data_IF_723091081483
#
_entry.id   IF_723091081483
#
_cell.length_a   1.000
_cell.length_b   1.000
_cell.length_c   1.000
_cell.angle_alpha   90.00
_cell.angle_beta   90.00
_cell.angle_gamma   90.00
#
_symmetry.space_group_name_H-M   'P 1'
#
loop_
_entity.id
_entity.type
_entity.pdbx_description
1 polymer ?
#
# COMPACT_ATOMS: atom_id res chain seq x y z
N UNK A 1 27.90 -42.84 73.44
CA UNK A 1 28.74 -41.55 73.13
C UNK A 1 28.73 -41.93 71.45
N UNK A 2 29.21 -40.61 70.95
CA UNK A 2 29.35 -40.34 69.18
C UNK A 2 28.08 -40.65 68.23
N UNK A 3 28.50 -39.58 67.63
CA UNK A 3 27.88 -39.21 66.10
C UNK A 3 28.60 -40.53 65.46
N UNK A 4 28.26 -40.67 64.15
CA UNK A 4 28.03 -39.76 62.63
C UNK A 4 27.49 -40.15 61.41
N UNK A 5 27.08 -39.85 60.59
CA UNK A 5 26.47 -39.64 59.05
C UNK A 5 26.79 -41.11 58.40
N UNK A 6 26.54 -41.40 57.38
CA UNK A 6 25.60 -40.58 56.28
C UNK A 6 25.16 -41.32 55.49
N UNK A 7 24.21 -40.86 54.67
CA UNK A 7 23.29 -41.53 54.08
C UNK A 7 23.52 -41.88 52.11
N UNK A 8 23.39 -42.84 51.32
CA UNK A 8 22.67 -42.61 50.35
C UNK A 8 22.47 -43.70 49.33
N UNK A 9 22.00 -44.34 48.44
CA UNK A 9 21.67 -44.23 47.29
C UNK A 9 20.40 -45.36 46.49
N UNK A 10 19.69 -44.65 45.44
CA UNK A 10 19.14 -45.73 44.54
C UNK A 10 18.14 -46.49 44.65
N UNK A 11 16.83 -46.46 44.34
CA UNK A 11 15.95 -45.84 43.05
C UNK A 11 14.95 -46.81 43.15
N UNK A 12 14.11 -46.56 42.51
CA UNK A 12 13.87 -46.00 40.43
C UNK A 12 12.37 -45.71 40.22
N UNK A 13 12.21 -44.71 39.05
CA UNK A 13 10.75 -45.17 38.58
C UNK A 13 10.64 -44.43 36.66
N UNK A 14 10.48 -45.64 36.43
CA UNK A 14 10.40 -45.36 34.75
C UNK A 14 9.67 -44.58 34.41
N UNK A 15 9.91 -44.66 33.10
CA UNK A 15 8.94 -43.73 32.17
C UNK A 15 7.31 -43.85 31.83
N UNK A 16 6.67 -43.04 31.35
CA UNK A 16 6.33 -43.02 30.47
C UNK A 16 5.22 -41.41 30.33
N UNK A 17 5.18 -40.26 29.31
CA UNK A 17 4.60 -39.31 29.10
C UNK A 17 4.99 -38.21 28.06
N UNK A 18 4.30 -38.85 26.93
CA UNK A 18 4.02 -38.39 25.87
C UNK A 18 3.42 -37.14 25.38
N UNK A 19 4.12 -36.17 26.31
CA UNK A 19 3.94 -34.42 25.65
C UNK A 19 4.12 -34.10 24.87
N UNK A 20 3.21 -33.54 23.49
CA UNK A 20 3.43 -32.78 22.24
C UNK A 20 4.58 -32.09 22.34
N UNK A 21 5.15 -31.76 21.35
CA UNK A 21 5.87 -30.63 21.43
C UNK A 21 5.48 -29.77 20.27
N UNK A 22 4.75 -29.48 19.89
CA UNK A 22 4.48 -28.66 18.99
C UNK A 22 5.17 -27.31 19.10
N UNK A 23 6.35 -27.07 18.93
CA UNK A 23 7.46 -25.93 18.87
C UNK A 23 7.36 -25.32 17.16
N UNK A 24 6.57 -24.40 16.65
CA UNK A 24 6.85 -23.81 15.46
C UNK A 24 8.45 -22.73 15.12
N UNK A 25 9.26 -23.62 14.28
CA UNK A 25 10.65 -23.29 14.21
C UNK A 25 10.32 -22.41 13.14
N UNK A 26 10.00 -21.13 13.35
CA UNK A 26 10.19 -20.14 12.37
C UNK A 26 10.07 -18.80 12.89
N UNK A 27 10.53 -18.60 13.65
CA UNK A 27 10.21 -17.12 14.78
C UNK A 27 11.90 -16.31 14.92
N UNK A 28 12.74 -16.62 14.24
CA UNK A 28 14.32 -16.25 14.01
C UNK A 28 14.12 -14.74 12.45
N UNK A 29 14.71 -13.96 12.99
CA UNK A 29 14.95 -12.48 12.08
C UNK A 29 13.95 -12.23 11.74
N UNK A 30 13.47 -11.49 12.20
CA UNK A 30 11.98 -10.42 11.44
C UNK A 30 12.63 -9.03 12.13
N UNK A 31 12.73 -8.66 11.38
CA UNK A 31 13.38 -6.56 11.84
C UNK A 31 11.79 -5.73 11.81
N UNK A 32 11.83 -4.69 12.05
CA UNK A 32 10.66 -4.00 11.93
C UNK A 32 10.00 -4.37 10.37
N UNK A 33 8.64 -5.05 10.55
CA UNK A 33 8.17 -5.22 9.27
C UNK A 33 7.98 -3.97 7.99
N UNK A 34 8.57 -3.98 7.13
CA UNK A 34 8.06 -3.34 6.19
C UNK A 34 6.54 -3.24 5.73
N UNK A 35 6.67 -2.11 4.73
CA UNK A 35 5.03 -1.81 4.21
C UNK A 35 4.78 -3.18 3.83
N UNK A 36 3.35 -3.17 4.23
CA UNK A 36 2.22 -4.54 4.10
C UNK A 36 2.39 -4.78 2.11
N UNK A 37 3.40 -5.90 1.72
CA UNK A 37 2.82 -6.46 -0.08
C UNK A 37 1.59 -6.62 -0.27
N UNK A 38 0.88 -6.61 -1.45
CA UNK A 38 -0.05 -7.13 -2.41
C UNK A 38 0.00 -8.51 -1.95
N UNK A 39 -1.00 -9.46 -1.62
CA UNK A 39 -1.18 -10.82 -1.80
C UNK A 39 -0.48 -11.62 -3.06
N UNK A 40 -0.09 -12.22 -3.21
CA UNK A 40 0.20 -12.83 -4.81
C UNK A 40 -0.61 -13.48 -5.60
N UNK A 41 -0.93 -13.11 -6.45
CA UNK A 41 -1.80 -12.87 -7.47
C UNK A 41 -2.75 -11.83 -7.52
N UNK A 42 -3.09 -11.06 -6.85
CA UNK A 42 -3.61 -9.78 -6.52
C UNK A 42 -3.59 -8.67 -7.54
N UNK A 43 -2.55 -9.36 -8.65
CA UNK A 43 -2.83 -8.41 -10.07
C UNK A 43 -4.21 -8.68 -10.97
N UNK A 44 -5.56 -8.22 -10.49
CA UNK A 44 -6.61 -8.54 -10.50
C UNK A 44 -6.74 -8.10 -12.31
N UNK A 45 -7.62 -9.57 -12.17
CA UNK A 45 -7.94 -9.70 -14.03
C UNK A 45 -8.67 -8.30 -14.49
N UNK A 46 -8.32 -7.79 -15.51
CA UNK A 46 -9.08 -7.05 -16.41
C UNK A 46 -10.50 -7.12 -16.65
N UNK A 47 -11.18 -6.63 -15.58
CA UNK A 47 -12.73 -7.08 -15.24
C UNK A 47 -13.28 -5.81 -16.32
N UNK A 48 -13.14 -6.61 -17.55
CA UNK A 48 -14.34 -6.32 -18.84
C UNK A 48 -15.19 -5.46 -18.63
N UNK A 49 -15.74 -4.42 -19.04
CA UNK A 49 -16.93 -4.13 -18.97
C UNK A 49 -17.90 -3.81 -18.20
N UNK A 50 -17.67 -2.89 -16.61
CA UNK A 50 -18.67 -2.34 -16.45
C UNK A 50 -19.10 -0.95 -17.60
N UNK A 51 -20.17 -0.96 -17.71
CA UNK A 51 -20.57 0.65 -18.98
C UNK A 51 -20.05 1.81 -18.58
N UNK A 52 -19.06 2.18 -19.22
CA UNK A 52 -18.19 3.65 -18.69
C UNK A 52 -19.27 4.64 -17.88
N UNK A 53 -19.20 5.12 -16.91
CA UNK A 53 -19.68 6.07 -15.86
C UNK A 53 -19.75 7.32 -16.78
N UNK A 54 -20.22 8.27 -17.18
CA UNK A 54 -20.30 9.73 -17.63
C UNK A 54 -19.42 9.88 -17.07
N UNK A 55 -18.18 10.68 -18.04
CA UNK A 55 -17.36 11.08 -17.10
C UNK A 55 -17.08 12.85 -16.97
N UNK A 56 -17.11 13.15 -16.21
CA UNK A 56 -16.65 14.62 -15.38
C UNK A 56 -16.78 15.51 -15.65
N UNK A 57 -16.38 16.94 -16.01
CA UNK A 57 -15.90 18.03 -16.32
C UNK A 57 -14.46 18.33 -15.49
N UNK A 58 -13.37 18.67 -15.85
CA UNK A 58 -12.65 18.77 -14.87
C UNK A 58 -12.44 19.44 -13.74
N UNK A 59 -12.09 18.88 -12.63
CA UNK A 59 -11.81 19.65 -11.42
C UNK A 59 -11.12 19.43 -10.29
N UNK A 60 -10.33 20.15 -9.38
CA UNK A 60 -9.46 19.83 -8.65
C UNK A 60 -9.99 18.96 -7.48
N UNK A 61 -9.02 18.01 -7.34
CA UNK A 61 -9.71 17.07 -5.85
C UNK A 61 -9.27 17.78 -4.77
N UNK A 62 -9.81 17.52 -3.33
CA UNK A 62 -9.33 18.31 -2.29
C UNK A 62 -9.15 16.99 -1.51
N UNK A 63 -9.38 16.21 -1.11
CA UNK A 63 -9.21 14.49 -0.16
C UNK A 63 -9.35 13.76 -0.73
N UNK A 64 -8.93 12.95 -0.64
CA UNK A 64 -8.76 11.18 -0.38
C UNK A 64 -9.28 10.37 0.62
N UNK A 65 -10.48 9.62 0.79
CA UNK A 65 -10.66 8.64 1.51
C UNK A 65 -10.50 7.16 1.22
N UNK A 66 -9.80 6.39 1.89
CA UNK A 66 -9.58 4.63 1.61
C UNK A 66 -10.26 4.23 3.12
N UNK A 67 -11.65 3.71 3.17
CA UNK A 67 -11.99 3.39 4.89
C UNK A 67 -10.83 1.84 4.51
N UNK A 68 -10.78 1.00 3.74
CA UNK A 68 -10.05 -0.52 4.10
C UNK A 68 -8.74 -0.41 4.74
N UNK A 69 -8.20 1.03 4.72
CA UNK A 69 -6.78 1.06 5.06
C UNK A 69 -6.63 2.78 5.84
N UNK A 70 -7.83 3.25 6.47
CA UNK A 70 -7.89 4.09 7.25
C UNK A 70 -7.07 5.63 7.15
N UNK A 71 -7.09 5.68 5.41
CA UNK A 71 -6.89 6.57 4.54
C UNK A 71 -7.98 7.79 4.81
N UNK A 72 -7.18 9.06 5.55
CA UNK A 72 -8.54 10.15 5.14
C UNK A 72 -7.10 11.70 4.70
N UNK A 73 -7.07 11.87 3.98
CA UNK A 73 -5.67 12.82 3.27
C UNK A 73 -6.10 13.94 2.49
N UNK A 74 -5.53 15.18 2.33
CA UNK A 74 -5.69 16.12 1.90
C UNK A 74 -4.98 15.60 0.54
N UNK A 75 -5.19 16.29 -0.61
CA UNK A 75 -4.96 16.00 -2.35
C UNK A 75 -4.26 17.48 -2.63
N UNK A 76 -3.14 17.79 -2.61
CA UNK A 76 -2.47 18.93 -2.78
C UNK A 76 -1.86 18.73 -4.42
N UNK A 77 -1.84 19.62 -5.30
CA UNK A 77 -1.35 19.28 -6.65
C UNK A 77 0.19 18.94 -6.39
N UNK A 78 0.67 17.74 -7.46
CA UNK A 78 2.42 18.12 -7.57
C UNK A 78 2.73 17.95 -9.39
N UNK A 79 3.56 18.16 -9.53
CA UNK A 79 3.79 18.17 -11.23
C UNK A 79 5.06 17.32 -11.40
N UNK A 80 5.56 17.17 -12.83
CA UNK A 80 6.72 16.38 -12.87
C UNK A 80 8.00 18.43 -12.88
N UNK A 81 8.71 18.41 -11.88
CA UNK A 81 9.73 19.09 -12.33
C UNK A 81 10.54 19.40 -14.09
N UNK A 82 11.15 19.89 -14.30
CA UNK A 82 11.71 21.09 -15.52
C UNK A 82 12.48 19.39 -16.08
N UNK A 83 12.84 18.83 -15.69
CA UNK A 83 13.67 17.27 -16.10
C UNK A 83 12.70 16.09 -15.88
N UNK A 84 12.10 16.34 -15.51
CA UNK A 84 10.70 14.52 -15.76
C UNK A 84 10.84 13.54 -14.12
N UNK A 85 11.60 14.86 -13.37
CA UNK A 85 11.23 13.97 -11.90
C UNK A 85 9.86 14.33 -11.33
N UNK A 86 9.08 13.13 -10.99
CA UNK A 86 8.11 13.58 -10.43
C UNK A 86 8.28 14.20 -9.46
N UNK A 87 7.42 15.29 -8.74
CA UNK A 87 6.81 16.26 -7.59
C UNK A 87 6.43 15.27 -7.02
N UNK A 88 7.18 15.02 -5.47
CA UNK A 88 6.49 13.93 -4.38
C UNK A 88 6.15 14.79 -2.92
N UNK A 89 5.00 14.97 -2.79
CA UNK A 89 4.19 15.63 -1.42
C UNK A 89 5.14 16.13 -0.61
N UNK A 90 5.57 17.36 0.32
CA UNK A 90 6.50 17.31 1.22
C UNK A 90 6.91 16.27 2.48
N UNK A 91 7.80 16.22 3.11
CA UNK A 91 7.86 14.92 3.88
C UNK A 91 7.61 15.03 5.07
N UNK A 92 7.50 16.61 6.04
CA UNK A 92 7.04 16.72 6.64
C UNK A 92 5.42 17.25 7.06
N UNK A 93 4.90 16.95 6.04
CA UNK A 93 3.27 16.54 5.47
C UNK A 93 3.31 15.05 5.87
N UNK A 94 3.26 14.14 6.37
CA UNK A 94 2.94 12.74 6.11
C UNK A 94 1.87 12.49 5.50
N UNK A 95 0.63 13.18 6.03
CA UNK A 95 -0.56 12.58 6.13
C UNK A 95 -1.32 13.35 4.31
N UNK A 96 -0.18 13.97 3.97
CA UNK A 96 -0.87 14.13 3.00
C UNK A 96 -0.83 13.72 1.38
N UNK A 97 -1.59 13.71 0.33
CA UNK A 97 -1.39 12.88 -1.03
C UNK A 97 -0.98 13.91 -2.21
N UNK A 98 -0.76 13.55 -3.42
CA UNK A 98 -0.33 14.85 -4.18
C UNK A 98 -0.85 13.98 -5.54
N UNK A 99 -1.77 15.10 -6.02
CA UNK A 99 -2.33 14.23 -7.40
C UNK A 99 -1.82 14.97 -8.39
N UNK A 100 -0.99 14.24 -9.41
CA UNK A 100 -0.87 14.73 -10.50
C UNK A 100 -1.60 15.16 -11.47
N UNK A 101 -1.20 16.89 -11.67
CA UNK A 101 -1.99 17.67 -11.94
C UNK A 101 -1.99 17.45 -13.93
N UNK A 102 -0.70 17.44 -14.22
CA UNK A 102 -1.08 17.08 -15.93
C UNK A 102 -1.39 15.73 -16.61
N UNK A 103 -1.98 14.83 -15.49
CA UNK A 103 -3.01 14.23 -15.84
C UNK A 103 -4.65 14.47 -15.65
N UNK A 104 -5.30 13.40 -15.98
CA UNK A 104 -6.66 13.56 -15.66
C UNK A 104 -7.22 14.04 -13.94
N UNK A 105 -8.15 14.59 -13.62
CA UNK A 105 -8.48 15.11 -11.98
C UNK A 105 -9.86 13.83 -12.16
N UNK A 106 -9.17 13.65 -10.86
CA UNK A 106 -10.14 12.29 -10.49
C UNK A 106 -12.02 12.47 -11.14
N UNK A 107 -12.54 11.63 -11.79
CA UNK A 107 -13.93 11.96 -12.53
C UNK A 107 -13.80 12.37 -13.96
N UNK A 108 -12.67 12.64 -14.41
CA UNK A 108 -12.51 12.91 -16.16
C UNK A 108 -12.14 11.50 -17.08
N UNK A 109 -12.24 11.54 -17.89
CA UNK A 109 -11.84 9.99 -18.85
C UNK A 109 -10.14 10.07 -18.52
N UNK A 110 -9.95 8.95 -18.38
CA UNK A 110 -8.20 8.92 -18.40
C UNK A 110 -7.80 8.28 -17.36
N UNK A 111 -6.70 8.60 -16.61
CA UNK A 111 -6.13 8.28 -15.60
C UNK A 111 -5.77 9.10 -14.31
N UNK A 112 -6.13 9.34 -13.75
CA UNK A 112 -5.93 10.32 -12.72
C UNK A 112 -5.03 9.60 -11.78
N UNK A 113 -4.07 10.19 -11.29
CA UNK A 113 -2.86 9.78 -10.69
C UNK A 113 -2.61 10.10 -9.37
N UNK A 114 -2.54 9.74 -8.26
CA UNK A 114 -2.45 10.14 -6.70
C UNK A 114 -1.01 9.51 -6.12
N UNK A 115 0.10 10.12 -5.75
CA UNK A 115 0.84 9.44 -5.19
C UNK A 115 1.65 9.99 -3.39
N UNK A 116 1.67 9.37 -2.74
CA UNK A 116 1.78 9.34 -1.10
C UNK A 116 3.33 8.82 -0.81
N UNK A 117 3.91 9.13 0.20
CA UNK A 117 4.43 8.70 1.27
C UNK A 117 4.27 7.26 1.61
N UNK A 118 5.33 6.28 1.58
CA UNK A 118 4.85 4.97 2.36
C UNK A 118 4.93 5.28 3.83
N UNK A 119 6.43 5.63 4.21
CA UNK A 119 6.64 6.15 5.42
C UNK A 119 7.56 7.38 5.46
N UNK A 120 8.09 7.42 6.66
CA UNK A 120 9.55 8.86 6.90
C UNK A 120 10.14 8.27 7.98
N UNK A 121 10.99 9.11 8.44
CA UNK A 121 12.35 8.71 9.38
C UNK A 121 11.53 8.81 10.64
N UNK A 122 10.41 9.02 10.83
CA UNK A 122 9.23 9.46 12.51
C UNK A 122 8.25 8.14 12.29
N UNK A 123 7.72 7.54 11.12
CA UNK A 123 7.41 6.52 11.29
C UNK A 123 6.22 6.10 9.69
N UNK A 124 5.03 5.42 9.64
CA UNK A 124 4.56 5.52 8.43
C UNK A 124 3.68 6.73 8.34
N UNK A 125 3.43 6.54 6.56
CA UNK A 125 3.13 8.07 6.48
C UNK A 125 1.57 7.43 5.65
N UNK A 126 0.97 8.14 4.63
CA UNK A 126 -0.28 8.67 4.14
C UNK A 126 -0.27 7.26 3.68
N UNK A 127 -0.04 6.23 2.58
CA UNK A 127 -0.15 5.36 1.93
C UNK A 127 1.12 3.83 2.64
N UNK A 128 1.83 4.07 3.76
CA UNK A 128 2.04 2.84 4.67
C UNK A 128 1.42 1.55 3.69
N UNK A 129 -0.50 1.56 4.02
CA UNK A 129 -1.06 0.16 4.37
C UNK A 129 -1.72 0.21 2.63
N UNK A 130 -1.05 0.82 1.53
CA UNK A 130 -1.71 0.72 0.13
C UNK A 130 -1.35 -0.89 -0.18
N UNK A 131 -0.58 -1.54 0.02
CA UNK A 131 -0.61 -2.87 -0.68
C UNK A 131 -1.63 -3.80 0.45
N UNK A 132 -2.38 -3.28 1.57
CA UNK A 132 -3.58 -4.15 1.78
C UNK A 132 -4.92 -3.86 1.00
N UNK A 133 -4.71 -3.08 0.34
CA UNK A 133 -6.03 -3.13 -0.32
C UNK A 133 -6.54 -3.98 -1.39
N UNK A 134 -7.82 -4.74 -1.47
CA UNK A 134 -7.92 -5.82 -2.43
C UNK A 134 -9.07 -5.11 -3.42
N UNK A 135 -9.38 -5.81 -4.43
CA UNK A 135 -10.32 -5.86 -5.64
C UNK A 135 -11.89 -5.39 -5.20
N UNK A 136 -12.30 -4.18 -5.27
CA UNK A 136 -13.84 -3.99 -4.53
C UNK A 136 -13.90 -2.82 -3.34
N UNK A 137 -12.14 -3.16 -3.11
CA UNK A 137 -12.12 -1.76 -2.06
C UNK A 137 -12.37 -0.03 -2.28
N UNK A 138 -13.07 0.33 -1.28
CA UNK A 138 -13.59 1.55 -1.77
C UNK A 138 -12.49 2.94 -1.65
N UNK A 139 -12.33 4.05 -2.70
CA UNK A 139 -11.83 5.04 -2.65
C UNK A 139 -12.61 6.04 -3.32
N UNK A 140 -12.95 7.19 -2.19
CA UNK A 140 -13.72 8.11 -2.67
C UNK A 140 -12.83 9.84 -2.81
N UNK A 141 -13.14 10.59 -3.35
CA UNK A 141 -12.11 11.23 -3.70
C UNK A 141 -13.22 12.90 -3.85
N UNK A 142 -13.05 13.66 -3.02
CA UNK A 142 -13.94 15.01 -2.84
C UNK A 142 -13.59 16.08 -3.94
N UNK A 143 -14.06 16.81 -4.84
CA UNK A 143 -13.57 17.88 -6.12
C UNK A 143 -14.47 19.02 -5.40
N UNK A 144 -13.02 20.05 -6.03
CA UNK A 144 -13.46 21.54 -5.99
C UNK A 144 -15.13 21.87 -6.09
N UNK A 145 -15.85 21.32 -7.01
CA UNK A 145 -17.05 21.26 -7.46
C UNK A 145 -17.96 20.68 -7.04
N UNK A 146 -18.03 20.60 -5.60
CA UNK A 146 -18.71 20.05 -4.53
C UNK A 146 -19.43 18.22 -5.02
N UNK A 147 -18.25 17.67 -6.27
CA UNK A 147 -18.88 16.47 -6.27
C UNK A 147 -17.83 15.37 -5.70
N UNK A 148 -18.36 14.31 -4.82
CA UNK A 148 -17.18 13.31 -5.01
C UNK A 148 -17.23 11.54 -6.40
N UNK A 149 -16.24 11.54 -6.38
CA UNK A 149 -16.26 10.36 -7.04
C UNK A 149 -15.70 9.00 -6.24
N UNK A 150 -16.67 7.66 -6.41
CA UNK A 150 -16.29 6.66 -6.23
C UNK A 150 -15.50 5.83 -7.31
N UNK A 151 -14.21 5.44 -6.45
CA UNK A 151 -13.64 3.95 -7.20
C UNK A 151 -13.55 2.81 -6.75
N UNK A 152 -13.67 1.47 -7.14
CA UNK A 152 -13.39 0.31 -7.01
C UNK A 152 -12.33 -0.06 -7.35
N UNK A 153 -11.70 -0.88 -6.13
CA UNK A 153 -10.09 -1.29 -6.84
C UNK A 153 -10.33 -2.17 -7.51
N UNK A 154 -9.33 -2.27 -8.26
CA UNK A 154 -9.31 -3.30 -9.54
C UNK A 154 -8.34 -4.59 -9.31
N UNK A 155 -7.55 -3.73 -8.57
CA UNK A 155 -5.92 -4.68 -8.09
C UNK A 155 -5.23 -4.05 -7.75
N UNK A 156 -4.18 -4.69 -7.48
CA UNK A 156 -2.81 -4.12 -6.70
C UNK A 156 -1.78 -4.61 -7.23
N UNK A 157 -0.30 -4.25 -7.48
CA UNK A 157 0.70 -4.94 -7.85
C UNK A 157 1.78 -3.83 -7.32
N UNK A 158 2.97 -4.85 -7.27
CA UNK A 158 4.56 -4.57 -6.49
C UNK A 158 5.23 -4.73 -7.95
N UNK A 159 5.59 -3.28 -8.57
CA UNK A 159 6.86 -3.42 -9.66
C UNK A 159 8.15 -2.83 -8.98
N UNK A 160 9.10 -3.79 -9.18
CA UNK A 160 10.86 -3.13 -9.09
C UNK A 160 10.91 -2.13 -9.67
N UNK A 161 11.71 -0.97 -8.98
CA UNK A 161 11.82 0.23 -9.40
C UNK A 161 12.24 0.44 -11.01
N UNK A 162 13.00 -0.54 -11.41
CA UNK A 162 13.39 -0.39 -12.50
C UNK A 162 12.70 -1.04 -13.81
N UNK A 163 11.38 -1.78 -13.16
CA UNK A 163 10.48 -1.39 -14.38
C UNK A 163 9.45 -1.37 -14.03
N UNK A 164 9.39 0.14 -13.63
CA UNK A 164 7.94 0.86 -12.92
C UNK A 164 7.22 0.82 -14.61
N UNK A 165 5.70 0.58 -14.17
CA UNK A 165 4.82 0.21 -15.24
C UNK A 165 4.55 1.62 -15.97
N UNK A 166 4.84 2.76 -16.17
CA UNK A 166 4.81 3.78 -16.52
C UNK A 166 3.39 4.25 -17.52
N UNK A 167 2.98 3.62 -18.37
CA UNK A 167 2.37 3.73 -19.29
C UNK A 167 1.03 3.18 -19.13
N UNK A 168 1.09 2.46 -17.65
CA UNK A 168 -0.17 1.95 -17.19
C UNK A 168 -0.52 2.99 -15.85
N UNK A 169 0.31 3.67 -15.33
CA UNK A 169 0.18 4.81 -14.48
C UNK A 169 -0.13 6.06 -14.87
N UNK A 170 0.86 7.18 -15.65
CA UNK A 170 0.99 8.06 -16.55
C UNK A 170 0.71 7.98 -17.80
N UNK A 171 0.41 6.81 -18.63
CA UNK A 171 -0.32 6.92 -19.93
C UNK A 171 -2.14 7.26 -19.47
N UNK A 172 -2.47 7.52 -21.17
CA UNK A 172 -3.76 8.22 -21.44
C UNK A 172 -4.79 7.56 -20.45
N UNK A 173 -4.75 6.32 -20.55
CA UNK A 173 -5.55 5.31 -20.03
C UNK A 173 -7.02 5.21 -21.09
N UNK A 174 -8.10 5.28 -20.59
CA UNK A 174 -9.20 4.22 -21.15
C UNK A 174 -10.34 5.95 -21.23
N UNK A 175 -11.29 5.39 -22.07
CA UNK A 175 -12.59 6.57 -21.86
C UNK A 175 -13.22 6.62 -20.76
N UNK A 176 -13.09 5.64 -20.06
CA UNK A 176 -13.45 6.20 -18.63
C UNK A 176 -12.72 6.60 -17.59
N UNK A 177 -13.52 7.27 -16.31
CA UNK A 177 -12.62 7.49 -15.35
C UNK A 177 -11.89 6.42 -14.54
N UNK A 178 -10.10 6.73 -14.71
CA UNK A 178 -9.65 5.63 -13.49
C UNK A 178 -8.95 5.91 -12.78
N UNK A 179 -8.40 5.83 -11.78
CA UNK A 179 -7.37 5.66 -10.89
C UNK A 179 -6.25 5.01 -10.36
N UNK A 180 -5.31 6.05 -10.31
CA UNK A 180 -4.19 5.23 -9.74
C UNK A 180 -3.29 5.82 -8.95
N UNK A 181 -3.49 4.74 -7.74
CA UNK A 181 -2.64 5.52 -6.60
C UNK A 181 -1.39 4.54 -6.23
N UNK A 182 -0.35 5.49 -6.00
CA UNK A 182 1.33 5.37 -6.14
C UNK A 182 1.94 5.37 -4.51
N UNK A 183 2.60 4.44 -4.20
CA UNK A 183 3.84 4.57 -3.06
C UNK A 183 5.03 3.55 -3.35
N UNK A 184 5.63 4.01 -2.40
CA UNK A 184 7.08 3.07 -2.78
C UNK A 184 6.61 1.58 -1.85
N UNK A 185 7.22 0.36 -2.10
CA UNK A 185 7.33 -0.80 -1.18
C UNK A 185 8.47 -1.82 -1.50
N UNK A 186 8.20 -3.30 -1.07
CA UNK A 186 9.35 -3.95 -0.76
C UNK A 186 10.02 -3.87 0.08
N UNK A 187 11.29 -4.22 0.28
CA UNK A 187 12.34 -4.53 1.13
C UNK A 187 13.29 -2.55 0.56
N UNK A 188 13.12 -2.40 2.05
CA UNK A 188 14.02 -1.24 2.27
C UNK A 188 15.54 -1.66 1.89
N UNK A 189 16.18 -0.79 0.76
CA UNK A 189 17.77 -0.88 1.00
C UNK A 189 18.27 0.13 1.82
N UNK A 190 19.35 0.08 2.55
CA UNK A 190 19.82 1.14 3.40
C UNK A 190 21.01 1.59 2.94
N UNK A 191 21.48 0.90 1.47
CA UNK A 191 23.29 1.59 0.98
C UNK A 191 22.31 2.14 0.25
N UNK A 192 20.90 2.20 -0.53
CA UNK A 192 20.36 3.24 -1.61
C UNK A 192 19.31 4.21 -0.87
N UNK A 193 19.01 4.11 0.19
CA UNK A 193 17.83 4.57 1.20
C UNK A 193 16.70 4.71 0.27
N UNK A 194 16.13 3.43 -0.14
CA UNK A 194 15.37 3.51 -1.18
C UNK A 194 14.25 1.90 -0.92
N UNK A 195 13.63 1.97 -1.41
CA UNK A 195 12.37 1.19 -1.61
C UNK A 195 12.73 0.47 -2.86
N UNK A 196 12.76 -0.76 -2.68
CA UNK A 196 12.82 -1.44 -4.09
C UNK A 196 11.88 -1.86 -5.14
N UNK A 197 10.83 -1.14 -4.64
CA UNK A 197 9.44 -1.78 -5.26
C UNK A 197 8.82 -0.21 -5.21
N UNK A 198 7.43 -0.48 -5.62
CA UNK A 198 6.73 0.78 -6.23
C UNK A 198 4.90 -0.54 -5.85
N UNK A 199 4.36 0.56 -5.10
CA UNK A 199 3.19 -0.59 -5.35
C UNK A 199 2.14 0.41 -5.95
N UNK A 200 1.73 -0.08 -6.75
CA UNK A 200 0.38 0.24 -7.75
C UNK A 200 -1.08 0.09 -7.68
N UNK A 201 -1.59 0.66 -7.06
CA UNK A 201 -3.23 0.12 -6.90
C UNK A 201 -3.55 0.86 -8.49
N UNK A 202 -4.53 -0.17 -9.25
CA UNK A 202 -5.66 0.31 -10.08
C UNK A 202 -7.07 0.12 -9.47
N UNK A 203 -7.55 1.64 -10.07
CA UNK A 203 -9.50 1.67 -9.41
C UNK A 203 -10.21 2.03 -10.53
N UNK A 204 -11.19 1.93 -10.90
CA UNK A 204 -12.61 2.26 -11.47
C UNK A 204 -13.46 2.81 -10.93
N UNK A 205 -14.06 3.87 -11.79
CA UNK A 205 -15.08 4.90 -11.28
C UNK A 205 -16.45 3.84 -11.03
N UNK A 206 -17.29 3.99 -10.11
CA UNK A 206 -17.98 3.22 -9.76
C UNK A 206 -19.61 3.95 -9.70
N UNK A 207 -20.72 3.40 -9.48
CA UNK A 207 -22.17 4.56 -9.37
C UNK A 207 -22.23 4.58 -7.86
#
# INVERSE_FOLDING_TARGET
MAFTRTRGAAAAVTLAGTAGISLIVAGLAAGPAGPPQPEAGSHGVEQHHRSPRPVLPRSAPLRIDIPAIDVHAELVPVAGDPHGTLEVPPLDRPTVAGWYRPGASPGEAGNAVVVGHVDTRHGPAVFFNLGRLRPGDIVRISRADGRVVTFAVDGVGAYPKGNFPTTLVYGPGGPGAALRLVTCGGRFDERSRDYSHNIVVRASAVR
#
